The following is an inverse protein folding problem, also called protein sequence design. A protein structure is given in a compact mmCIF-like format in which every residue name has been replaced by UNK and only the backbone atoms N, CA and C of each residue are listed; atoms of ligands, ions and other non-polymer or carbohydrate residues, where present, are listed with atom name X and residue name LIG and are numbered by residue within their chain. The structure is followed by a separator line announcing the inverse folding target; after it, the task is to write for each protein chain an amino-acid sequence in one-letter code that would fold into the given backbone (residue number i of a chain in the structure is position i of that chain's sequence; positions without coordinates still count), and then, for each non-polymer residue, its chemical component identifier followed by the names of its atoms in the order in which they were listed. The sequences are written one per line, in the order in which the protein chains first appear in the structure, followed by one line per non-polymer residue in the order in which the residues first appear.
data_IF_725982956085
#
_entry.id   IF_725982956085
#
_cell.length_a   1.000
_cell.length_b   1.000
_cell.length_c   1.000
_cell.angle_alpha   90.00
_cell.angle_beta   90.00
_cell.angle_gamma   90.00
#
_symmetry.space_group_name_H-M   'P 1'
#
loop_
_entity.id
_entity.type
_entity.pdbx_description
1 polymer ?
#
# COMPACT_ATOMS: atom_id res chain seq x y z
N UNK A 1 15.89 3.39 2.20
CA UNK A 1 15.42 2.12 2.26
C UNK A 1 14.41 1.83 1.50
N UNK A 2 14.42 0.21 1.19
CA UNK A 2 13.03 -0.85 0.83
C UNK A 2 12.49 -1.12 1.30
N UNK A 3 11.53 -1.45 0.99
CA UNK A 3 10.51 -2.25 1.71
C UNK A 3 10.99 -3.98 2.76
N UNK A 4 11.76 -4.31 1.89
CA UNK A 4 12.46 -5.97 1.81
C UNK A 4 13.38 -5.75 3.53
N UNK A 5 13.86 -4.00 3.34
CA UNK A 5 15.14 -3.35 4.59
C UNK A 5 13.93 -3.51 6.15
N UNK A 6 12.72 -3.56 6.23
CA UNK A 6 12.00 -2.64 6.89
C UNK A 6 12.13 -3.80 8.18
N UNK A 7 12.54 -3.48 9.18
CA UNK A 7 12.52 -4.57 10.61
C UNK A 7 11.07 -4.04 11.29
N UNK A 8 10.51 -4.80 11.85
CA UNK A 8 9.18 -3.78 13.07
C UNK A 8 9.60 -3.09 14.23
N UNK A 9 8.71 -2.20 14.29
CA UNK A 9 8.80 -1.03 15.05
C UNK A 9 9.41 0.23 14.61
N UNK A 10 9.74 1.35 15.57
CA UNK A 10 9.77 2.56 15.14
C UNK A 10 10.82 2.55 14.18
N UNK A 11 11.06 3.43 12.98
CA UNK A 11 11.75 3.65 12.03
C UNK A 11 12.20 5.18 11.79
N UNK A 12 13.48 5.73 12.02
CA UNK A 12 13.73 7.23 11.62
C UNK A 12 14.37 7.05 9.88
N UNK A 13 14.22 6.02 9.40
CA UNK A 13 14.74 5.86 8.10
C UNK A 13 13.74 6.62 7.16
N UNK A 14 14.50 7.04 6.27
CA UNK A 14 13.55 7.67 5.23
C UNK A 14 13.27 6.58 4.19
N UNK A 15 11.72 6.44 3.70
CA UNK A 15 11.26 5.01 3.12
C UNK A 15 10.99 6.30 1.74
N UNK A 16 11.45 5.80 0.78
CA UNK A 16 10.98 6.03 -1.01
C UNK A 16 9.84 5.03 -1.73
N UNK A 17 8.69 5.65 -2.17
CA UNK A 17 7.42 5.01 -2.68
C UNK A 17 6.82 5.67 -3.56
N UNK A 18 6.12 4.83 -4.87
CA UNK A 18 5.23 5.45 -5.06
C UNK A 18 3.63 4.88 -4.64
N UNK A 19 2.48 5.52 -4.38
CA UNK A 19 1.40 5.51 -3.95
C UNK A 19 0.90 4.61 -5.12
N UNK A 20 0.60 3.70 -5.64
CA UNK A 20 -0.80 2.77 -5.94
C UNK A 20 -2.12 3.28 -5.88
N UNK A 21 -2.63 3.24 -4.93
CA UNK A 21 -3.80 3.38 -4.27
C UNK A 21 -4.02 3.40 -3.01
N UNK A 22 -4.62 3.94 -2.65
CA UNK A 22 -5.27 4.69 -1.29
C UNK A 22 -7.16 4.57 -1.26
N UNK A 23 -7.43 4.00 0.09
CA UNK A 23 -9.02 4.20 0.06
C UNK A 23 -9.16 4.00 1.50
N UNK A 24 -10.66 4.88 1.98
CA UNK A 24 -10.94 4.76 3.50
C UNK A 24 -11.29 3.12 3.73
N UNK A 25 -10.77 2.70 4.83
CA UNK A 25 -10.84 1.82 5.68
C UNK A 25 -12.15 2.43 6.99
N UNK A 26 -13.39 1.76 7.06
CA UNK A 26 -14.51 1.70 7.74
C UNK A 26 -14.68 0.70 8.64
N UNK A 27 -15.12 0.68 9.89
CA UNK A 27 -15.32 -0.35 10.66
C UNK A 27 -17.09 -0.85 10.69
N UNK A 28 -17.60 -1.56 9.29
CA UNK A 28 -18.81 -1.66 9.51
C UNK A 28 -19.61 -2.21 10.70
N UNK A 29 -19.27 -2.78 11.21
CA UNK A 29 -19.61 -3.66 12.65
C UNK A 29 -20.03 -2.33 13.56
N UNK A 30 -19.14 -1.12 13.41
CA UNK A 30 -19.37 0.09 14.11
C UNK A 30 -20.07 1.39 13.17
N UNK A 31 -21.50 0.98 12.42
CA UNK A 31 -22.07 1.61 11.43
C UNK A 31 -21.26 2.56 10.49
N UNK A 32 -20.00 1.78 9.91
CA UNK A 32 -19.56 2.57 8.93
C UNK A 32 -18.14 3.49 9.48
N UNK A 33 -17.74 3.72 10.62
CA UNK A 33 -16.68 4.83 11.37
C UNK A 33 -15.66 4.83 10.99
N UNK A 34 -14.69 5.59 10.50
CA UNK A 34 -13.60 5.76 9.92
C UNK A 34 -12.75 5.54 10.68
N UNK A 35 -12.16 4.19 10.24
CA UNK A 35 -11.03 3.84 11.02
C UNK A 35 -9.68 4.19 10.80
N UNK A 36 -9.31 4.71 9.18
CA UNK A 36 -8.13 5.06 8.61
C UNK A 36 -8.32 5.20 7.16
N UNK A 37 -7.21 5.35 6.54
CA UNK A 37 -6.52 5.27 4.80
C UNK A 37 -5.86 4.21 4.67
N UNK A 38 -6.43 3.18 3.86
CA UNK A 38 -5.24 2.13 3.40
C UNK A 38 -4.63 2.51 2.56
N UNK A 39 -3.29 2.01 2.32
CA UNK A 39 -2.65 2.65 0.83
C UNK A 39 -1.84 1.40 0.54
N UNK A 40 -1.59 1.65 -0.80
CA UNK A 40 -0.77 0.26 -1.45
C UNK A 40 -0.01 1.47 -2.18
N UNK A 41 1.23 0.81 -1.79
CA UNK A 41 2.65 1.46 -1.68
C UNK A 41 3.95 0.17 -2.93
N UNK A 42 4.58 0.86 -3.53
CA UNK A 42 5.38 0.48 -4.29
C UNK A 42 6.54 0.95 -4.20
N UNK A 43 8.04 0.02 -3.58
CA UNK A 43 8.92 0.32 -3.54
C UNK A 43 10.16 0.63 -4.81
N UNK A 44 11.19 1.60 -5.37
CA UNK A 44 11.99 1.07 -6.49
C UNK A 44 12.33 -0.48 -6.99
N UNK A 45 12.27 -0.95 -5.78
CA UNK A 45 12.83 -2.29 -6.37
C UNK A 45 11.55 -3.35 -6.97
N UNK A 46 10.34 -2.51 -6.85
CA UNK A 46 8.91 -3.23 -7.14
C UNK A 46 8.18 -4.40 -6.54
N UNK A 47 9.10 -3.76 -4.80
CA UNK A 47 8.36 -4.60 -3.61
C UNK A 47 6.79 -3.66 -3.28
N UNK A 48 5.75 -4.40 -3.32
CA UNK A 48 4.57 -3.80 -2.57
C UNK A 48 4.44 -3.93 -1.47
N UNK A 49 3.83 -3.15 -0.65
CA UNK A 49 3.55 -2.90 0.52
C UNK A 49 2.60 -2.29 1.36
N UNK A 50 1.76 -2.78 2.25
CA UNK A 50 0.78 -2.28 2.66
C UNK A 50 1.19 -0.48 3.54
N UNK A 51 0.12 0.31 3.54
CA UNK A 51 0.76 1.56 4.00
C UNK A 51 -1.07 1.83 4.88
N UNK A 52 -1.06 2.47 6.56
CA UNK A 52 -2.24 2.73 6.57
C UNK A 52 -1.61 4.43 7.98
N UNK A 53 -2.87 4.86 7.50
CA UNK A 53 -2.79 6.40 7.67
C UNK A 53 -4.04 6.14 9.04
N UNK A 54 -4.17 6.38 10.34
CA UNK A 54 -5.42 6.12 10.97
C UNK A 54 -6.06 7.48 11.04
N UNK A 55 -7.15 6.90 11.68
CA UNK A 55 -8.82 8.44 11.45
C UNK A 55 -8.12 9.57 11.89
N UNK A 56 -7.71 9.57 13.18
CA UNK A 56 -6.82 10.78 13.81
C UNK A 56 -6.07 11.89 12.85
N UNK A 57 -5.27 10.83 12.24
CA UNK A 57 -4.05 11.62 11.25
C UNK A 57 -4.73 11.74 9.80
N UNK A 58 -6.07 10.98 9.15
CA UNK A 58 -6.43 11.21 7.95
C UNK A 58 -6.67 12.06 7.20
N UNK A 59 -6.99 13.75 8.20
CA UNK A 59 -7.16 14.84 7.61
C UNK A 59 -5.64 15.54 7.61
N UNK A 60 -5.02 15.34 7.89
CA UNK A 60 -3.55 16.06 8.21
C UNK A 60 -2.67 15.33 6.61
N UNK A 61 -2.71 14.24 6.06
CA UNK A 61 -2.30 13.75 5.44
C UNK A 61 -3.26 13.55 3.69
N UNK A 62 -4.46 12.91 3.72
CA UNK A 62 -5.48 12.88 2.62
C UNK A 62 -5.24 14.13 1.47
N UNK A 63 -5.55 14.97 1.87
CA UNK A 63 -5.42 16.21 1.26
C UNK A 63 -3.97 16.48 -0.21
N UNK A 64 -2.63 15.41 0.71
CA UNK A 64 -1.67 15.50 0.28
C UNK A 64 -1.64 14.12 -0.94
N UNK A 65 -2.30 13.29 -0.77
CA UNK A 65 -2.07 11.88 -1.46
C UNK A 65 -2.70 11.55 -2.83
N UNK A 66 -1.57 11.37 -3.51
CA UNK A 66 -2.42 11.31 -4.91
C UNK A 66 -1.74 10.06 -5.65
N UNK A 67 -2.57 9.53 -5.90
CA UNK A 67 -2.74 8.16 -6.49
C UNK A 67 -1.63 8.05 -7.85
N UNK A 68 -0.53 7.15 -8.06
CA UNK A 68 0.50 7.54 -9.11
C UNK A 68 1.65 8.37 -8.54
N UNK A 69 1.35 9.11 -7.95
CA UNK A 69 2.59 10.46 -7.20
C UNK A 69 4.04 9.00 -6.67
N UNK A 70 4.84 10.23 -6.20
CA UNK A 70 5.86 9.63 -5.82
C UNK A 70 6.23 10.58 -4.35
N UNK A 71 6.16 9.80 -3.06
CA UNK A 71 6.76 10.45 -2.10
C UNK A 71 8.04 9.85 -1.31
N UNK A 72 8.54 10.57 -0.34
CA UNK A 72 9.47 9.99 0.47
C UNK A 72 8.90 9.99 2.14
N UNK A 73 8.84 8.88 2.86
CA UNK A 73 8.23 9.32 4.23
C UNK A 73 9.46 8.86 5.38
N UNK A 74 9.00 9.84 6.49
CA UNK A 74 10.49 9.65 7.43
C UNK A 74 9.67 9.38 8.65
N UNK A 75 10.11 9.02 9.80
CA UNK A 75 9.15 8.62 11.21
C UNK A 75 8.06 7.90 11.09
N UNK A 76 8.27 6.77 10.64
CA UNK A 76 7.23 5.33 10.36
C UNK A 76 7.25 4.34 11.66
N UNK A 77 5.96 3.89 11.74
CA UNK A 77 6.18 2.73 12.52
C UNK A 77 6.17 1.54 11.50
N UNK A 78 6.99 0.17 11.54
CA UNK A 78 6.31 -1.01 11.23
C UNK A 78 5.73 -2.00 11.86
N UNK A 79 4.69 -2.43 11.65
CA UNK A 79 4.02 -4.17 12.09
C UNK A 79 3.78 -5.06 11.28
N UNK A 80 3.77 -6.44 11.82
CA UNK A 80 2.92 -7.57 11.63
C UNK A 80 1.81 -7.47 10.76
N UNK A 81 1.76 -7.61 9.62
CA UNK A 81 0.16 -7.05 8.80
C UNK A 81 -0.28 -8.72 9.15
N UNK A 82 -2.26 -8.34 9.82
CA UNK A 82 -2.84 -9.37 9.88
C UNK A 82 -3.32 -10.06 8.60
N UNK A 83 -3.22 -11.61 8.31
CA UNK A 83 -3.00 -12.01 7.10
C UNK A 83 -4.08 -11.95 6.35
N UNK A 84 -5.77 -11.71 7.53
CA UNK A 84 -6.74 -11.41 6.71
C UNK A 84 -6.99 -10.64 6.11
N UNK A 85 -6.01 -8.92 6.17
CA UNK A 85 -6.39 -8.14 5.90
C UNK A 85 -5.18 -7.99 4.94
N UNK A 86 -3.97 -8.93 4.37
CA UNK A 86 -3.12 -8.04 3.75
C UNK A 86 -3.51 -8.10 2.32
N UNK A 87 -2.99 -7.19 1.42
CA UNK A 87 -3.03 -6.91 0.20
C UNK A 87 -1.76 -7.29 -0.49
N UNK A 88 -0.58 -7.31 -0.13
CA UNK A 88 0.46 -7.63 -0.84
C UNK A 88 1.76 -8.62 0.00
N UNK A 89 2.55 -8.79 -0.63
CA UNK A 89 2.92 -10.13 -0.06
C UNK A 89 3.99 -9.49 1.33
N UNK A 90 4.21 -8.70 1.13
CA UNK A 90 4.98 -8.02 2.59
C UNK A 90 4.02 -8.14 4.00
N UNK A 91 4.50 -8.88 5.13
CA UNK A 91 4.68 -9.60 6.01
C UNK A 91 4.10 -8.52 7.13
N UNK A 92 5.00 -7.13 6.77
CA UNK A 92 4.65 -5.82 7.23
C UNK A 92 3.93 -4.81 7.11
N UNK A 93 2.72 -4.04 7.50
CA UNK A 93 2.47 -2.71 7.26
C UNK A 93 2.82 -1.45 7.76
N UNK A 94 3.87 -0.53 7.14
CA UNK A 94 3.98 0.57 7.34
C UNK A 94 3.18 1.48 7.88
N UNK A 95 2.74 2.28 9.05
CA UNK A 95 1.82 2.91 9.44
C UNK A 95 2.48 4.51 9.72
N UNK A 96 1.61 6.03 9.42
CA UNK A 96 2.06 6.34 9.84
C UNK A 96 2.08 7.25 11.25
N UNK A 97 3.32 7.83 11.73
CA UNK A 97 3.18 8.14 13.19
C UNK A 97 3.25 9.67 13.75
N UNK A 98 3.28 10.07 14.56
CA UNK A 98 3.35 10.93 15.24
C UNK A 98 4.03 12.13 14.79
N UNK A 99 5.32 11.71 14.51
CA UNK A 99 6.71 12.38 13.73
C UNK A 99 6.66 12.23 12.19
N UNK A 100 5.71 11.54 11.60
CA UNK A 100 5.72 11.16 10.35
C UNK A 100 5.77 12.57 9.51
N UNK A 101 6.78 12.77 8.81
CA UNK A 101 6.67 13.39 7.48
C UNK A 101 6.44 12.92 6.32
N UNK A 102 5.79 13.64 5.31
CA UNK A 102 5.50 12.99 3.91
C UNK A 102 5.76 14.30 3.21
N UNK A 103 7.02 14.02 2.24
CA UNK A 103 7.33 15.06 1.55
C UNK A 103 6.85 14.42 -0.39
N UNK A 104 6.52 15.30 -1.13
CA UNK A 104 6.56 14.74 -2.42
C UNK A 104 7.88 14.53 -2.96
N UNK A 105 8.26 13.65 -3.41
CA UNK A 105 9.44 13.39 -4.59
C UNK A 105 9.53 13.76 -6.40
N UNK A 106 10.21 15.31 -6.27
CA UNK A 106 9.61 15.96 -7.11
C UNK A 106 10.47 15.99 -8.21
N UNK A 107 11.66 16.15 -7.57
CA UNK A 107 13.09 15.53 -8.11
C UNK A 107 13.45 14.36 -8.13
N UNK A 108 13.21 13.53 -8.50
CA UNK A 108 13.59 12.40 -9.47
C UNK A 108 14.89 12.48 -10.04
N UNK A 109 15.81 12.05 -9.41
CA UNK A 109 17.06 11.75 -10.36
C UNK A 109 16.85 10.85 -11.36
N UNK A 110 17.23 10.91 -13.13
CA UNK A 110 16.55 9.64 -13.34
C UNK A 110 17.46 8.58 -13.69
N UNK A 111 18.11 8.25 -12.26
CA UNK A 111 18.69 6.87 -12.17
C UNK A 111 17.65 6.19 -11.09
N UNK A 112 16.51 6.86 -10.82
CA UNK A 112 15.66 6.33 -9.58
C UNK A 112 14.21 6.37 -10.07
N UNK A 113 14.02 5.14 -10.65
CA UNK A 113 12.50 4.40 -11.56
C UNK A 113 11.67 3.82 -10.51
N UNK A 114 10.50 4.11 -10.07
CA UNK A 114 9.62 3.35 -9.92
C UNK A 114 9.17 2.15 -10.65
N UNK A 115 8.83 1.46 -10.82
CA UNK A 115 8.19 0.12 -11.77
C UNK A 115 6.65 0.81 -12.22
N UNK A 116 6.03 1.24 -13.33
CA UNK A 116 4.76 1.13 -13.36
C UNK A 116 4.32 0.11 -13.15
N UNK A 117 2.73 0.94 -12.94
CA UNK A 117 1.63 -0.29 -12.44
C UNK A 117 1.55 -1.39 -13.15
N UNK A 118 1.84 -2.89 -12.64
CA UNK A 118 1.75 -4.18 -12.65
C UNK A 118 0.76 -4.42 -12.14
N UNK A 119 0.02 -5.26 -13.32
CA UNK A 119 -0.93 -5.99 -12.85
C UNK A 119 0.02 -7.65 -12.42
N UNK A 120 -0.69 -8.04 -10.94
CA UNK A 120 -0.05 -8.98 -11.06
C UNK A 120 -0.83 -10.35 -11.75
N UNK A 121 -1.05 -10.69 -12.48
CA UNK A 121 -1.61 -12.33 -12.85
C UNK A 121 -1.11 -13.15 -12.19
N UNK A 122 -1.91 -13.96 -11.40
CA UNK A 122 -1.56 -15.50 -10.72
C UNK A 122 -1.86 -16.28 -11.95
N UNK A 123 -1.09 -17.60 -12.51
CA UNK A 123 -0.67 -18.50 -13.01
C UNK A 123 -2.52 -19.37 -12.68
N UNK A 124 -3.26 -20.27 -13.28
CA UNK A 124 -3.58 -21.18 -12.95
C UNK A 124 -3.73 -22.01 -11.76
N UNK A 125 -2.02 -22.56 -11.48
CA UNK A 125 -1.63 -23.23 -11.00
C UNK A 125 -1.50 -22.59 -8.78
N UNK A 126 -1.34 -21.47 -9.58
CA UNK A 126 -1.34 -20.54 -8.16
C UNK A 126 -2.62 -20.45 -8.22
N UNK A 127 -3.88 -20.48 -8.47
CA UNK A 127 -4.80 -20.17 -8.39
C UNK A 127 -5.26 -21.59 -7.90
N UNK A 128 -5.18 -22.65 -7.84
CA UNK A 128 -5.63 -24.05 -7.71
C UNK A 128 -4.78 -24.52 -6.14
N UNK A 129 -3.80 -24.10 -5.86
CA UNK A 129 -2.74 -23.69 -4.51
C UNK A 129 -3.75 -22.72 -3.81
N UNK A 130 -4.08 -22.11 -3.86
CA UNK A 130 -4.46 -20.86 -3.08
C UNK A 130 -6.51 -20.40 -3.02
N UNK A 131 -6.62 -22.05 -3.46
CA UNK A 131 -8.38 -22.08 -3.56
C UNK A 131 -8.87 -22.47 -2.21
N UNK A 132 -9.89 -21.06 -1.62
CA UNK A 132 -10.47 -21.32 -0.28
C UNK A 132 -9.87 -20.45 0.82
N UNK A 133 -8.66 -20.05 0.43
CA UNK A 133 -7.81 -19.50 1.49
C UNK A 133 -8.37 -17.61 1.37
N UNK A 134 -8.94 -17.49 2.43
CA UNK A 134 -9.86 -16.11 2.49
C UNK A 134 -9.62 -14.96 2.31
N UNK A 135 -9.90 -13.73 1.44
CA UNK A 135 -10.14 -12.51 0.90
C UNK A 135 -9.76 -12.26 -0.28
N UNK A 136 -9.51 -13.07 -1.32
CA UNK A 136 -8.95 -12.48 -2.52
C UNK A 136 -10.93 -13.09 -3.47
N UNK A 137 -10.85 -12.00 -3.97
CA UNK A 137 -12.34 -11.62 -5.12
C UNK A 137 -11.30 -12.36 -6.68
N UNK A 138 -10.95 -13.64 -6.86
CA UNK A 138 -10.63 -13.78 -8.09
C UNK A 138 -11.52 -13.74 -9.26
N UNK A 139 -12.13 -13.31 -10.22
CA UNK A 139 -12.40 -12.79 -11.52
C UNK A 139 -11.98 -13.60 -12.87
N UNK A 140 -12.57 -15.00 -13.41
CA UNK A 140 -12.47 -14.63 -14.69
C UNK A 140 -12.76 -13.48 -15.97
N UNK A 141 -11.36 -12.55 -15.77
CA UNK A 141 -11.77 -11.70 -17.43
C UNK A 141 -12.00 -12.18 -18.54
N UNK A 142 -12.94 -12.52 -19.15
CA UNK A 142 -13.28 -13.45 -19.99
C UNK A 142 -13.89 -12.51 -21.10
N UNK A 143 -14.08 -10.99 -20.77
CA UNK A 143 -14.43 -10.19 -22.08
C UNK A 143 -13.97 -8.28 -21.62
N UNK A 144 -13.33 -7.57 -22.12
CA UNK A 144 -13.17 -6.06 -22.16
C UNK A 144 -14.46 -5.72 -23.07
N UNK A 145 -15.37 -5.41 -23.21
CA UNK A 145 -16.20 -4.85 -23.67
C UNK A 145 -16.56 -3.18 -23.71
N UNK A 146 -15.31 -2.48 -25.27
CA UNK A 146 -14.88 -1.26 -25.39
C UNK A 146 -16.24 -0.51 -25.66
N UNK A 147 -17.20 0.07 -24.54
CA UNK A 147 -18.00 1.29 -24.92
C UNK A 147 -17.41 1.96 -25.93
N UNK A 148 -18.86 2.76 -27.10
CA UNK A 148 -18.39 3.48 -28.27
C UNK A 148 -18.30 4.71 -27.60
#
# INVERSE_FOLDING_TARGET
MYFNDISPGLSESQLRFRLIHFWEAKNIAKGGTLVGIELLLIDEQGTVMQGFISSYRAQTYQRHLKAGATYTLQNFYAATSKEIYRVADQSLTVSFSYGSVLSPLDDIPASVSFPPDRFRLHTHEDFQANRGLRGDLYGNLSELKKSR
#
